data_IF_037636285852
#
_entry.id   IF_037636285852
#
_cell.length_a   1.000
_cell.length_b   1.000
_cell.length_c   1.000
_cell.angle_alpha   90.00
_cell.angle_beta   90.00
_cell.angle_gamma   90.00
#
_symmetry.space_group_name_H-M   'P 1'
#
loop_
_entity.id
_entity.type
_entity.pdbx_description
1 polymer ?
#
# COMPACT_ATOMS: atom_id res chain seq x y z
N UNK A 1 20.24 -3.08 5.46
CA UNK A 1 19.33 -3.20 5.81
C UNK A 1 18.97 -5.00 4.39
N UNK A 2 17.66 -5.74 4.62
CA UNK A 2 17.30 -5.97 3.71
C UNK A 2 16.28 -6.57 4.04
N UNK A 3 14.91 -6.80 3.19
CA UNK A 3 13.57 -6.98 3.66
C UNK A 3 13.60 -8.40 3.78
N UNK A 4 12.50 -8.64 4.78
CA UNK A 4 12.78 -9.88 5.45
C UNK A 4 13.22 -10.35 6.48
N UNK A 5 14.74 -9.85 6.89
CA UNK A 5 15.35 -9.90 7.76
C UNK A 5 14.82 -9.10 8.94
N UNK A 6 15.35 -9.54 10.86
CA UNK A 6 14.74 -9.01 11.96
C UNK A 6 16.73 -8.18 12.37
N UNK A 7 16.25 -6.77 13.08
CA UNK A 7 17.70 -6.53 13.47
C UNK A 7 17.42 -5.24 14.42
N UNK A 8 18.23 -5.66 15.43
CA UNK A 8 18.11 -5.09 16.57
C UNK A 8 18.91 -3.53 16.15
N UNK A 9 18.10 -2.22 16.65
CA UNK A 9 18.16 -0.86 15.39
C UNK A 9 18.56 -0.15 17.26
N UNK A 10 20.03 -0.15 17.38
CA UNK A 10 20.09 1.40 18.36
C UNK A 10 20.83 2.81 17.42
N UNK A 11 21.02 3.52 18.41
CA UNK A 11 21.88 4.59 17.96
C UNK A 11 20.94 5.54 16.76
N UNK A 12 19.78 5.60 17.06
CA UNK A 12 19.01 6.49 16.04
C UNK A 12 18.19 7.93 17.05
N UNK A 13 17.67 8.84 16.03
CA UNK A 13 16.86 9.62 17.03
C UNK A 13 15.27 9.94 16.20
N UNK A 14 14.64 10.12 17.48
CA UNK A 14 12.95 10.47 16.84
C UNK A 14 12.52 11.76 16.92
N UNK A 15 11.62 12.20 15.55
CA UNK A 15 11.38 13.31 15.69
C UNK A 15 9.60 13.47 15.31
N UNK A 16 9.20 13.99 15.94
CA UNK A 16 7.52 14.42 15.81
C UNK A 16 7.28 15.41 14.19
N UNK A 17 7.03 14.71 13.15
CA UNK A 17 6.91 15.33 12.14
C UNK A 17 5.22 15.00 11.99
N UNK A 18 4.57 15.50 12.10
CA UNK A 18 2.94 16.05 11.74
C UNK A 18 2.58 16.32 10.56
N UNK A 19 3.48 16.84 10.15
CA UNK A 19 3.04 17.52 8.11
C UNK A 19 3.38 16.34 7.20
N UNK A 20 4.02 15.78 7.37
CA UNK A 20 4.65 14.68 6.56
C UNK A 20 3.66 13.34 6.11
N UNK A 21 3.24 12.87 5.49
CA UNK A 21 2.66 11.69 5.48
C UNK A 21 3.44 10.62 6.23
N UNK A 22 2.55 9.38 6.91
CA UNK A 22 2.54 8.42 7.87
C UNK A 22 2.19 7.24 7.14
N UNK A 23 2.91 6.02 7.27
CA UNK A 23 2.65 5.02 6.76
C UNK A 23 2.10 4.34 8.03
N UNK A 24 2.88 4.05 9.38
CA UNK A 24 2.32 3.86 10.34
C UNK A 24 1.92 5.01 11.38
N UNK A 25 0.73 4.22 12.17
CA UNK A 25 -0.12 5.24 12.70
C UNK A 25 0.40 5.90 14.13
N UNK A 26 1.42 6.71 14.05
CA UNK A 26 2.43 6.97 15.49
C UNK A 26 2.39 8.42 15.19
N UNK A 27 2.92 9.06 16.45
CA UNK A 27 3.33 10.46 16.46
C UNK A 27 4.93 10.93 16.04
N UNK A 28 5.39 9.50 16.10
CA UNK A 28 7.22 9.67 16.12
C UNK A 28 7.53 8.72 15.10
N UNK A 29 8.54 9.12 14.10
CA UNK A 29 9.40 8.42 13.21
C UNK A 29 10.54 8.64 14.18
N UNK A 30 11.40 7.27 13.45
CA UNK A 30 12.72 6.99 13.49
C UNK A 30 13.81 7.70 12.27
N UNK A 31 14.63 8.68 12.70
CA UNK A 31 15.59 8.81 11.48
C UNK A 31 16.81 8.21 11.95
N UNK A 32 17.55 7.82 11.10
CA UNK A 32 18.69 7.25 11.03
C UNK A 32 20.33 8.16 10.01
N UNK A 33 20.86 7.85 10.89
CA UNK A 33 22.51 8.55 10.51
C UNK A 33 23.32 7.80 10.11
N UNK A 34 24.63 8.20 10.07
CA UNK A 34 25.72 7.40 9.90
C UNK A 34 26.13 6.97 11.50
N UNK A 35 25.95 7.33 12.43
CA UNK A 35 25.77 6.59 13.80
C UNK A 35 25.24 5.56 14.33
N UNK A 36 24.03 5.12 13.37
CA UNK A 36 22.46 4.15 13.84
C UNK A 36 23.11 2.65 13.04
N UNK A 37 23.14 1.70 14.05
CA UNK A 37 23.45 0.94 14.13
C UNK A 37 22.48 -0.09 13.74
N UNK A 38 22.73 -0.86 12.86
CA UNK A 38 21.98 -2.50 12.39
C UNK A 38 22.28 -3.73 13.14
N UNK A 39 22.27 -4.25 13.35
CA UNK A 39 22.60 -6.17 13.96
C UNK A 39 21.62 -6.42 14.08
N UNK A 40 21.95 -7.87 12.90
CA UNK A 40 21.12 -8.71 12.34
C UNK A 40 21.31 -9.63 13.54
N UNK A 41 19.71 -10.16 13.83
CA UNK A 41 19.51 -11.09 15.19
C UNK A 41 19.63 -12.56 14.76
N UNK A 42 20.22 -13.39 15.29
CA UNK A 42 20.59 -14.41 14.67
C UNK A 42 19.80 -15.58 15.67
N UNK A 43 19.08 -16.38 15.54
CA UNK A 43 19.35 -17.87 16.56
C UNK A 43 17.23 -17.42 16.36
N UNK A 44 17.23 -18.18 17.43
CA UNK A 44 16.01 -17.89 18.32
C UNK A 44 15.21 -15.68 18.00
N UNK A 45 14.18 -15.99 16.97
CA UNK A 45 13.80 -14.86 17.28
C UNK A 45 12.10 -14.73 17.87
N UNK A 46 12.33 -13.34 18.50
CA UNK A 46 10.53 -12.91 19.13
C UNK A 46 9.70 -12.99 17.78
N UNK A 47 8.47 -13.56 17.92
CA UNK A 47 7.18 -13.61 16.90
C UNK A 47 6.86 -12.40 16.77
N UNK A 48 7.78 -11.76 15.63
CA UNK A 48 7.53 -10.36 15.12
C UNK A 48 6.90 -10.74 13.74
N UNK A 49 5.35 -10.08 13.71
CA UNK A 49 4.50 -10.38 12.92
C UNK A 49 5.54 -9.56 11.19
N UNK A 50 5.25 -10.62 10.40
CA UNK A 50 5.94 -10.05 9.01
C UNK A 50 5.24 -8.82 8.41
N UNK A 51 4.11 -8.69 8.80
CA UNK A 51 3.69 -7.57 8.09
C UNK A 51 2.41 -7.06 9.29
N UNK A 52 2.38 -5.52 9.53
CA UNK A 52 1.47 -5.20 10.42
C UNK A 52 0.72 -3.83 9.25
N UNK A 53 -0.91 -4.11 9.25
CA UNK A 53 -1.58 -3.36 8.20
C UNK A 53 -2.48 -2.71 9.25
N UNK A 54 -2.97 -1.22 8.16
CA UNK A 54 -3.82 -0.68 9.15
C UNK A 54 -5.14 -0.71 7.93
N UNK A 55 -6.00 -1.85 8.40
CA UNK A 55 -7.16 -2.00 6.99
C UNK A 55 -8.11 -1.37 7.55
N UNK A 56 -8.39 -0.16 6.05
CA UNK A 56 -10.05 0.99 6.30
C UNK A 56 -10.88 0.22 5.15
N UNK A 57 -12.05 0.55 6.06
CA UNK A 57 -12.83 0.02 4.98
C UNK A 57 -13.76 1.65 3.90
N UNK A 58 -14.29 0.99 2.90
CA UNK A 58 -14.87 1.59 1.66
C UNK A 58 -15.45 3.21 2.46
N UNK A 59 -16.22 2.82 3.24
CA UNK A 59 -16.94 3.78 3.75
C UNK A 59 -16.43 4.54 4.78
N UNK A 60 -15.42 4.60 5.71
CA UNK A 60 -14.23 5.33 5.96
C UNK A 60 -12.92 6.10 5.22
N UNK A 61 -13.61 6.20 4.05
CA UNK A 61 -12.51 6.86 3.37
C UNK A 61 -12.71 7.87 3.65
N UNK A 62 -11.67 8.69 3.37
CA UNK A 62 -11.74 10.01 4.09
C UNK A 62 -11.95 10.78 2.37
N UNK A 63 -13.15 11.60 2.95
CA UNK A 63 -13.51 12.75 1.66
C UNK A 63 -12.75 13.89 1.35
N UNK A 64 -12.32 14.53 2.24
CA UNK A 64 -11.67 16.04 2.05
C UNK A 64 -10.07 15.65 2.05
N UNK A 65 -9.07 15.76 0.91
CA UNK A 65 -7.62 15.21 1.12
C UNK A 65 -7.02 16.63 1.18
N UNK A 66 -7.18 17.54 1.50
CA UNK A 66 -5.76 18.52 1.79
C UNK A 66 -4.45 18.00 2.76
N UNK A 67 -4.65 17.26 3.38
CA UNK A 67 -4.15 16.62 4.45
C UNK A 67 -4.11 15.27 5.40
N UNK A 68 -3.83 14.55 4.16
CA UNK A 68 -4.05 13.22 4.79
C UNK A 68 -2.61 12.52 4.98
N UNK A 69 -2.43 12.97 6.27
CA UNK A 69 -1.26 12.68 7.27
C UNK A 69 -0.93 11.00 7.35
N UNK A 70 -1.88 9.96 7.49
CA UNK A 70 -1.68 8.81 7.13
C UNK A 70 -2.48 7.75 6.23
N UNK A 71 -1.45 7.23 5.70
CA UNK A 71 -1.93 6.22 4.21
C UNK A 71 -2.16 5.22 4.82
N UNK A 72 -3.58 4.76 4.02
CA UNK A 72 -4.11 3.66 4.09
C UNK A 72 -3.83 2.24 3.25
N UNK A 73 -4.20 1.39 4.08
CA UNK A 73 -3.96 0.04 3.56
C UNK A 73 -5.68 -0.50 3.46
N UNK A 74 -5.69 -1.14 1.88
CA UNK A 74 -7.46 -1.49 1.56
C UNK A 74 -7.36 -2.80 1.09
N UNK A 75 -7.78 -3.41 1.46
CA UNK A 75 -7.95 -5.13 1.29
C UNK A 75 -9.33 -5.46 0.08
N UNK A 76 -9.44 -5.74 -1.14
CA UNK A 76 -10.51 -6.63 -1.50
C UNK A 76 -9.75 -6.86 -3.30
N UNK A 77 -11.20 -7.90 -3.66
CA UNK A 77 -10.73 -8.06 -5.13
C UNK A 77 -10.91 -7.08 -5.95
N UNK A 78 -9.77 -7.47 -6.88
CA UNK A 78 -9.41 -6.56 -8.05
C UNK A 78 -10.30 -7.35 -9.36
N UNK A 79 -11.25 -6.59 -9.83
CA UNK A 79 -12.42 -6.74 -10.73
C UNK A 79 -11.71 -6.71 -12.37
N UNK A 80 -10.68 -5.83 -11.88
CA UNK A 80 -10.28 -5.62 -13.75
C UNK A 80 -9.00 -4.55 -13.57
N UNK A 81 -7.81 -4.40 -14.67
CA UNK A 81 -6.78 -3.59 -14.73
C UNK A 81 -7.20 -3.15 -16.39
N UNK A 82 -6.64 -1.74 -16.48
CA UNK A 82 -6.44 -1.84 -17.81
C UNK A 82 -5.08 -1.85 -17.58
N UNK A 83 -4.47 -2.24 -18.94
CA UNK A 83 -3.27 -2.38 -19.69
C UNK A 83 -2.33 -1.62 -18.99
N UNK A 84 -1.27 -1.72 -19.00
CA UNK A 84 0.06 -0.98 -18.58
C UNK A 84 0.16 0.62 -19.63
N UNK A 85 0.06 1.96 -19.39
CA UNK A 85 0.14 2.60 -20.20
C UNK A 85 0.88 3.86 -19.52
N UNK A 86 1.54 5.05 -20.51
CA UNK A 86 2.10 5.57 -19.98
C UNK A 86 1.58 7.35 -20.34
N UNK A 87 2.07 8.14 -19.12
CA UNK A 87 1.12 9.05 -19.05
C UNK A 87 2.09 10.73 -18.65
N UNK A 88 1.87 11.86 -19.23
CA UNK A 88 3.06 12.34 -18.76
C UNK A 88 2.72 13.56 -17.43
N UNK A 89 3.51 13.38 -16.70
CA UNK A 89 3.94 13.90 -15.19
C UNK A 89 3.45 15.59 -15.85
N UNK A 90 2.56 16.20 -15.04
CA UNK A 90 2.27 17.67 -15.29
C UNK A 90 3.81 18.22 -14.80
N UNK A 91 3.67 19.59 -15.89
CA UNK A 91 5.10 20.31 -15.28
C UNK A 91 6.77 19.17 -14.99
N UNK A 92 7.11 18.46 -15.68
CA UNK A 92 7.86 18.07 -15.21
C UNK A 92 8.67 17.72 -16.94
N UNK A 93 7.78 17.36 -18.09
CA UNK A 93 8.24 16.68 -19.52
C UNK A 93 8.40 15.11 -19.57
N UNK A 94 8.82 14.79 -18.18
CA UNK A 94 8.62 12.99 -18.30
C UNK A 94 6.93 12.44 -18.29
N UNK A 95 7.40 11.22 -18.94
CA UNK A 95 6.83 10.03 -19.17
C UNK A 95 6.52 8.93 -17.56
N UNK A 96 5.58 8.38 -17.37
CA UNK A 96 5.46 7.76 -16.24
C UNK A 96 4.14 6.59 -16.50
N UNK A 97 4.45 5.39 -16.11
CA UNK A 97 3.99 3.81 -15.91
C UNK A 97 2.42 4.35 -14.68
N UNK A 98 1.50 3.90 -15.25
CA UNK A 98 0.17 3.90 -15.00
C UNK A 98 -0.24 2.46 -15.71
N UNK A 99 -1.15 2.05 -14.22
CA UNK A 99 -2.35 1.45 -13.84
C UNK A 99 -3.51 1.48 -13.44
N UNK A 100 -5.06 1.16 -14.19
CA UNK A 100 -5.85 1.97 -13.27
C UNK A 100 -6.51 0.54 -12.61
N UNK A 101 -6.82 0.17 -11.64
CA UNK A 101 -7.35 -0.82 -11.10
C UNK A 101 -9.04 -0.22 -10.35
N UNK A 102 -10.16 -1.70 -10.90
CA UNK A 102 -11.25 -1.05 -10.45
C UNK A 102 -10.89 -2.62 -8.79
N UNK A 103 -11.00 -2.37 -7.99
CA UNK A 103 -11.39 -3.34 -6.22
C UNK A 103 -12.55 -3.31 -5.94
N UNK A 104 -13.05 -4.35 -5.44
CA UNK A 104 -14.45 -4.55 -4.83
C UNK A 104 -14.23 -4.85 -3.49
N UNK A 105 -14.86 -4.22 -2.76
CA UNK A 105 -14.90 -4.80 -0.95
C UNK A 105 -15.77 -5.87 -1.02
N UNK A 106 -15.81 -6.42 0.43
CA UNK A 106 -16.87 -7.62 0.72
C UNK A 106 -18.37 -6.79 0.30
N UNK A 107 -18.81 -5.64 0.43
CA UNK A 107 -20.14 -5.00 0.43
C UNK A 107 -20.33 -4.83 -1.28
N UNK A 108 -19.63 -5.19 -1.71
CA UNK A 108 -19.95 -5.09 -3.61
C UNK A 108 -19.54 -3.20 -3.84
N UNK A 109 -19.10 -2.57 -2.80
CA UNK A 109 -18.96 -1.37 -3.68
C UNK A 109 -17.17 -1.29 -4.14
N UNK A 110 -17.34 -0.85 -5.61
CA UNK A 110 -15.87 -0.51 -6.28
C UNK A 110 -15.34 0.38 -6.00
N UNK A 111 -13.91 0.68 -5.87
CA UNK A 111 -12.86 1.64 -5.73
C UNK A 111 -12.29 1.51 -6.73
N UNK A 112 -11.83 2.88 -7.59
CA UNK A 112 -10.41 2.70 -8.60
C UNK A 112 -9.19 2.93 -7.59
N UNK A 113 -8.76 2.35 -8.27
CA UNK A 113 -6.88 2.48 -7.04
C UNK A 113 -5.94 2.54 -8.47
N UNK A 114 -5.04 3.55 -8.43
CA UNK A 114 -4.01 4.05 -9.49
C UNK A 114 -2.48 3.29 -9.12
N UNK A 115 -2.45 2.42 -9.79
CA UNK A 115 -0.80 2.73 -9.69
C UNK A 115 -0.23 3.24 -10.77
N UNK A 116 1.27 4.20 -9.98
CA UNK A 116 2.34 4.37 -10.42
C UNK A 116 3.54 3.95 -10.75
N UNK A 117 4.24 4.39 -11.40
CA UNK A 117 5.82 4.01 -11.23
C UNK A 117 6.40 2.49 -11.57
N UNK A 118 6.98 2.19 -10.85
CA UNK A 118 7.57 1.28 -10.16
C UNK A 118 6.21 0.10 -9.90
N UNK A 119 5.24 0.87 -8.91
CA UNK A 119 4.34 -0.35 -8.65
C UNK A 119 3.47 -0.47 -10.20
N UNK A 120 3.34 0.12 -11.23
CA UNK A 120 2.25 -0.39 -12.57
C UNK A 120 3.67 -1.03 -13.33
N UNK A 121 4.79 -1.04 -13.21
CA UNK A 121 5.28 -1.35 -14.06
C UNK A 121 5.98 -3.24 -13.38
N UNK A 122 5.74 -3.23 -12.52
CA UNK A 122 5.65 -4.73 -12.26
C UNK A 122 4.73 -5.52 -11.47
N UNK A 123 3.60 -4.64 -11.55
CA UNK A 123 2.18 -5.04 -11.94
C UNK A 123 1.76 -5.93 -13.00
N UNK A 124 1.72 -7.64 -13.26
CA UNK A 124 1.60 -8.42 -14.27
C UNK A 124 0.29 -8.99 -13.73
N UNK A 125 -0.77 -8.08 -14.71
CA UNK A 125 -2.24 -9.16 -14.54
C UNK A 125 -2.19 -10.32 -14.96
N UNK A 126 -1.92 -10.32 -15.71
CA UNK A 126 -1.80 -11.71 -17.06
C UNK A 126 -1.61 -12.89 -16.09
N UNK A 127 -0.64 -12.71 -15.11
CA UNK A 127 0.22 -13.49 -14.62
C UNK A 127 -0.59 -13.93 -13.66
N UNK A 128 -1.46 -12.87 -12.79
CA UNK A 128 -2.29 -13.17 -11.41
C UNK A 128 -4.09 -13.90 -12.14
N UNK A 129 -4.82 -13.59 -13.64
CA UNK A 129 -5.60 -13.83 -13.81
C UNK A 129 -6.16 -15.61 -14.01
N UNK A 130 -4.47 -15.77 -14.42
CA UNK A 130 -4.23 -17.66 -14.89
C UNK A 130 -4.61 -18.44 -13.14
N UNK A 131 -5.03 -18.04 -12.29
CA UNK A 131 -5.34 -18.54 -11.32
C UNK A 131 -6.94 -19.08 -11.64
N UNK A 132 -7.79 -18.23 -12.52
CA UNK A 132 -9.27 -18.75 -12.43
C UNK A 132 -10.24 -18.41 -11.05
N UNK A 133 -9.38 -17.86 -10.08
CA UNK A 133 -10.24 -17.26 -8.77
C UNK A 133 -9.94 -15.74 -8.72
N UNK A 134 -11.30 -15.31 -7.79
CA UNK A 134 -10.75 -14.20 -7.43
C UNK A 134 -9.79 -13.98 -6.41
N UNK A 135 -9.26 -12.22 -6.64
CA UNK A 135 -7.92 -11.74 -6.99
C UNK A 135 -8.09 -11.40 -5.94
N UNK A 136 -8.06 -11.69 -4.67
CA UNK A 136 -7.89 -10.87 -3.69
C UNK A 136 -6.74 -10.14 -3.47
N UNK A 137 -6.58 -8.72 -3.09
CA UNK A 137 -5.49 -7.90 -3.08
C UNK A 137 -5.40 -7.12 -1.90
N UNK A 138 -3.96 -7.00 -1.15
CA UNK A 138 -3.92 -6.23 -0.14
C UNK A 138 -3.06 -5.12 -0.87
N UNK A 139 -3.51 -3.95 -0.72
CA UNK A 139 -2.75 -2.54 -1.06
C UNK A 139 -2.74 -1.72 0.13
N UNK A 140 -1.15 -1.38 0.21
CA UNK A 140 -0.43 -0.34 1.52
C UNK A 140 -0.46 0.55 0.91
N UNK A 141 -0.11 1.75 2.11
CA UNK A 141 0.06 2.87 1.77
C UNK A 141 -0.13 3.97 1.03
N UNK A 142 -1.61 3.76 0.67
CA UNK A 142 -2.59 4.45 -0.48
C UNK A 142 -2.75 5.75 0.04
N UNK A 143 -2.81 6.71 -0.68
CA UNK A 143 -3.15 7.82 -0.81
C UNK A 143 -4.70 7.86 -1.46
N UNK A 144 -5.57 8.65 -0.33
CA UNK A 144 -7.00 8.91 -1.05
C UNK A 144 -6.92 10.53 -1.76
N UNK A 145 -7.90 10.37 -2.40
CA UNK A 145 -7.89 11.76 -3.56
C UNK A 145 -9.61 11.74 -4.33
N UNK A 146 -10.15 12.82 -4.07
CA UNK A 146 -11.18 12.89 -4.40
C UNK A 146 -10.75 13.97 -6.31
N UNK A 147 -11.00 13.13 -7.12
CA UNK A 147 -10.79 13.54 -8.69
C UNK A 147 -11.93 13.01 -9.26
N UNK A 148 -12.62 14.39 -9.64
CA UNK A 148 -14.15 14.20 -10.85
C UNK A 148 -15.08 14.27 -9.26
N UNK A 149 -15.08 14.31 -8.46
CA UNK A 149 -16.29 14.11 -7.32
C UNK A 149 -16.17 12.40 -6.94
N UNK A 150 -15.50 12.03 -7.61
CA UNK A 150 -14.95 10.46 -6.51
C UNK A 150 -13.95 10.48 -6.35
N UNK A 151 -14.20 9.48 -4.72
CA UNK A 151 -12.82 9.09 -3.93
C UNK A 151 -12.31 8.03 -4.66
N UNK A 152 -11.12 8.35 -4.93
CA UNK A 152 -10.22 7.56 -5.81
C UNK A 152 -8.79 7.38 -5.15
N UNK A 153 -8.07 5.93 -4.76
CA UNK A 153 -6.76 5.84 -4.53
C UNK A 153 -5.82 5.74 -5.06
N UNK A 154 -4.77 6.17 -5.15
CA UNK A 154 -3.54 5.99 -5.59
C UNK A 154 -2.19 5.40 -4.81
N UNK A 155 -1.28 4.91 -5.53
CA UNK A 155 -0.01 4.40 -4.57
C UNK A 155 0.80 5.33 -4.50
N UNK A 156 1.73 4.91 -3.52
CA UNK A 156 2.90 5.95 -2.99
C UNK A 156 4.35 5.14 -3.24
N UNK A 157 5.41 6.02 -3.27
CA UNK A 157 6.78 5.08 -2.82
C UNK A 157 6.98 4.21 -1.79
N UNK A 158 5.93 4.38 -1.14
CA UNK A 158 5.82 3.32 -0.05
C UNK A 158 4.20 2.32 -0.15
N UNK A 159 3.92 1.97 -1.18
CA UNK A 159 2.73 1.15 -1.43
C UNK A 159 3.54 -0.15 -1.51
N UNK A 160 3.26 -1.33 -0.96
CA UNK A 160 3.24 -2.68 -1.24
C UNK A 160 1.55 -3.32 -2.01
N UNK A 161 2.07 -4.14 -3.11
CA UNK A 161 0.48 -5.07 -3.32
C UNK A 161 1.15 -6.94 -2.85
N UNK A 162 0.53 -7.29 -2.04
CA UNK A 162 0.03 -8.75 -1.81
C UNK A 162 -1.11 -8.93 -2.18
N UNK A 163 -0.94 -10.49 -2.90
CA UNK A 163 -1.64 -11.01 -3.88
C UNK A 163 -1.77 -12.15 -2.79
N UNK A 164 -3.32 -12.05 -3.01
CA UNK A 164 -4.02 -13.35 -2.14
C UNK A 164 -3.30 -13.21 -0.73
N UNK A 165 -2.98 -12.75 0.74
CA UNK A 165 -2.16 -12.67 1.03
C UNK A 165 -3.26 -13.52 2.27
N UNK A 166 -2.45 -14.38 3.51
CA UNK A 166 -3.26 -15.13 3.99
C UNK A 166 -3.72 -13.98 5.64
N UNK A 167 -4.57 -13.87 5.35
CA UNK A 167 -5.08 -12.62 6.60
C UNK A 167 -6.40 -13.04 6.99
N UNK A 168 -6.80 -12.92 8.30
CA UNK A 168 -7.71 -13.04 8.49
C UNK A 168 -9.46 -12.49 7.64
N UNK A 169 -8.96 -11.44 7.41
CA UNK A 169 -10.13 -10.75 6.48
C UNK A 169 -10.59 -11.90 5.21
N UNK A 170 -9.76 -12.38 4.83
CA UNK A 170 -9.81 -13.41 3.49
C UNK A 170 -11.06 -14.25 3.85
N UNK A 171 -11.27 -14.66 5.26
CA UNK A 171 -12.52 -15.46 5.00
C UNK A 171 -13.60 -15.12 4.82
N UNK A 172 -13.75 -13.58 5.06
CA UNK A 172 -15.13 -12.48 4.53
C UNK A 172 -15.28 -12.28 3.41
N UNK A 173 -14.29 -12.95 2.51
CA UNK A 173 -14.58 -12.80 0.88
C UNK A 173 -14.75 -14.27 0.19
N UNK A 174 -14.61 -15.03 1.30
CA UNK A 174 -15.07 -16.60 0.98
C UNK A 174 -16.55 -17.61 1.30
N UNK A 175 -17.27 -16.38 2.01
CA UNK A 175 -18.49 -16.20 2.33
C UNK A 175 -19.71 -16.59 1.25
N UNK A 176 -19.63 -16.31 0.40
CA UNK A 176 -20.65 -15.79 -0.52
C UNK A 176 -20.70 -17.16 -1.26
#
# INVERSE_FOLDING_TARGET
MQQGQIYDISVFHTRKDPAKPKVANHDVQLYFNESTKFVPVEGIVPLIPEYSFHLLDFSELPTQSDHQTLLIDLYGCIKSATPEYQVPIKDTGKMESKIDLIVENVRREDLKITLWGDTARKFNLESIEASGSAILALITSLRVTKFRQQIQASTTNHSCILITPQIQQTSEYEAD
#
